data_IF_785877125614
#
_entry.id   IF_785877125614
#
_cell.length_a   1.000
_cell.length_b   1.000
_cell.length_c   1.000
_cell.angle_alpha   90.00
_cell.angle_beta   90.00
_cell.angle_gamma   90.00
#
_symmetry.space_group_name_H-M   'P 1'
#
loop_
_entity.id
_entity.type
_entity.pdbx_description
1 polymer ?
#
# COMPACT_ATOMS: atom_id res chain seq x y z
N UNK A 1 -6.96 -28.53 19.52
CA UNK A 1 -7.69 -27.84 17.75
C UNK A 1 -6.88 -26.63 17.68
N UNK A 2 -5.84 -27.14 16.62
CA UNK A 2 -5.29 -26.05 16.22
C UNK A 2 -5.86 -25.02 14.82
N UNK A 3 -6.01 -23.88 15.07
CA UNK A 3 -6.96 -23.19 14.38
C UNK A 3 -5.87 -22.47 12.98
N UNK A 4 -5.76 -23.53 11.93
CA UNK A 4 -5.23 -23.09 10.64
C UNK A 4 -5.72 -22.11 9.99
N UNK A 5 -4.73 -20.47 10.35
CA UNK A 5 -5.18 -19.25 9.85
C UNK A 5 -4.93 -20.06 8.57
N UNK A 6 -6.11 -19.58 7.52
CA UNK A 6 -6.31 -19.61 5.99
C UNK A 6 -5.70 -18.12 5.57
N UNK A 7 -4.82 -18.68 4.79
CA UNK A 7 -3.81 -17.13 4.40
C UNK A 7 -4.67 -17.39 3.31
N UNK A 8 -5.95 -16.46 3.50
CA UNK A 8 -6.20 -15.74 2.36
C UNK A 8 -5.36 -14.51 1.23
N UNK A 9 -4.96 -15.50 -0.09
CA UNK A 9 -4.02 -14.47 -0.79
C UNK A 9 -5.51 -13.48 -1.02
N UNK A 10 -5.27 -12.38 -0.32
CA UNK A 10 -6.40 -11.32 -0.64
C UNK A 10 -5.38 -10.37 -1.81
N UNK A 11 -5.82 -11.09 -3.18
CA UNK A 11 -5.76 -9.77 -4.42
C UNK A 11 -5.86 -8.28 -3.83
N UNK A 12 -4.15 -7.74 -3.54
CA UNK A 12 -4.26 -6.34 -3.18
C UNK A 12 -4.56 -5.46 -4.43
N UNK A 13 -6.12 -5.25 -4.43
CA UNK A 13 -6.09 -3.81 -5.24
C UNK A 13 -5.51 -2.32 -5.18
N UNK A 14 -4.55 -2.48 -5.47
CA UNK A 14 -3.87 -1.01 -5.41
C UNK A 14 -4.96 0.10 -5.62
N UNK A 15 -5.14 1.31 -5.03
CA UNK A 15 -6.19 1.99 -5.00
C UNK A 15 -4.88 3.51 -5.54
N UNK A 16 -5.39 4.18 -6.39
CA UNK A 16 -4.22 5.35 -7.31
C UNK A 16 -4.95 6.24 -6.63
N UNK A 17 -3.96 7.65 -6.00
CA UNK A 17 -4.17 8.09 -4.81
C UNK A 17 -3.44 9.37 -5.39
N UNK A 18 -4.29 10.70 -5.88
CA UNK A 18 -3.49 11.72 -6.03
C UNK A 18 -3.29 12.06 -4.46
N UNK A 19 -2.17 11.83 -3.72
CA UNK A 19 -1.11 12.48 -2.82
C UNK A 19 -0.64 13.80 -3.61
N UNK A 20 0.56 14.54 -3.15
CA UNK A 20 1.14 15.75 -3.33
C UNK A 20 2.05 14.90 -2.11
N UNK A 21 3.54 14.97 -2.35
CA UNK A 21 4.59 14.32 -1.80
C UNK A 21 4.55 15.04 -0.35
N UNK A 22 4.46 16.33 -0.15
CA UNK A 22 4.34 16.73 1.23
C UNK A 22 3.10 16.13 2.17
N UNK A 23 1.89 16.20 1.47
CA UNK A 23 0.94 15.51 2.12
C UNK A 23 0.97 14.13 3.00
N UNK A 24 1.43 13.02 2.17
CA UNK A 24 1.28 12.03 3.04
C UNK A 24 2.24 11.97 4.33
N UNK A 25 3.39 13.09 4.50
CA UNK A 25 3.34 12.57 5.96
C UNK A 25 2.67 13.41 6.73
N UNK A 26 1.36 13.88 6.27
CA UNK A 26 0.48 14.60 7.57
C UNK A 26 -0.50 14.47 7.76
N UNK A 27 -0.87 13.38 6.60
CA UNK A 27 -2.62 13.23 6.76
C UNK A 27 -2.80 11.34 7.22
N UNK A 28 -1.81 10.61 6.98
CA UNK A 28 -2.44 9.14 7.97
C UNK A 28 -3.10 9.39 6.27
N UNK A 29 -3.68 7.48 6.85
CA UNK A 29 -4.47 6.91 5.77
C UNK A 29 -6.21 7.33 5.52
N UNK A 30 -6.00 7.79 4.42
CA UNK A 30 -7.28 8.08 3.70
C UNK A 30 -8.40 7.59 3.76
N UNK A 31 -7.94 5.95 3.96
CA UNK A 31 -9.41 4.99 4.12
C UNK A 31 -10.03 5.14 5.83
N UNK A 32 -9.01 4.99 6.69
CA UNK A 32 -9.67 4.95 7.92
C UNK A 32 -8.79 6.70 8.66
N UNK A 33 -8.15 7.07 8.38
CA UNK A 33 -7.65 8.10 9.62
C UNK A 33 -6.73 7.83 10.10
N UNK A 34 -6.17 6.38 10.30
CA UNK A 34 -5.37 5.96 11.00
C UNK A 34 -3.70 6.63 10.67
N UNK A 35 -2.67 6.95 12.39
CA UNK A 35 -1.42 7.30 11.24
C UNK A 35 -0.33 6.36 11.50
N UNK A 36 -0.63 5.19 11.69
CA UNK A 36 -0.16 3.79 11.66
C UNK A 36 0.16 3.53 10.20
N UNK A 37 1.10 4.53 9.23
CA UNK A 37 0.86 4.27 7.89
C UNK A 37 3.08 3.87 7.54
N UNK A 38 3.11 2.96 6.44
CA UNK A 38 4.07 2.76 5.71
C UNK A 38 4.66 3.42 4.51
N UNK A 39 5.30 4.20 4.04
CA UNK A 39 5.69 4.96 3.39
C UNK A 39 6.77 4.24 2.20
N UNK A 40 6.44 3.48 0.99
CA UNK A 40 7.48 3.30 0.26
C UNK A 40 7.63 3.98 -1.07
N UNK A 41 8.74 3.68 -2.19
CA UNK A 41 8.67 4.94 -2.96
C UNK A 41 7.54 5.11 -3.91
N UNK A 42 6.92 4.18 -4.07
CA UNK A 42 5.77 3.72 -5.01
C UNK A 42 4.27 3.82 -4.38
N UNK A 43 3.78 3.75 -3.19
CA UNK A 43 3.27 3.59 -2.36
C UNK A 43 3.25 3.95 -1.26
N UNK A 44 1.92 3.80 -0.46
CA UNK A 44 1.22 3.62 1.18
C UNK A 44 1.04 3.12 1.35
N UNK A 45 1.09 2.09 2.86
CA UNK A 45 0.64 1.24 2.86
C UNK A 45 -0.10 1.30 4.47
N UNK A 46 -1.05 1.46 4.94
CA UNK A 46 -1.94 1.42 6.34
C UNK A 46 -1.28 0.29 6.92
N UNK A 47 -0.93 0.02 8.14
CA UNK A 47 -0.45 -0.78 9.03
C UNK A 47 -1.58 -1.42 9.72
N UNK A 48 -2.46 -0.34 9.51
CA UNK A 48 -3.48 -0.35 10.71
C UNK A 48 -4.70 -1.45 9.89
N UNK A 49 -5.58 -0.70 8.86
CA UNK A 49 -6.46 -1.50 8.49
C UNK A 49 -6.10 -2.63 6.78
N UNK A 50 -4.50 -2.39 6.33
CA UNK A 50 -4.22 -2.71 5.26
C UNK A 50 -4.49 -2.44 4.14
N UNK A 51 -5.01 -1.02 3.95
CA UNK A 51 -4.86 0.21 2.35
C UNK A 51 -3.39 -0.02 1.90
N UNK A 52 -3.72 -0.07 0.74
CA UNK A 52 -2.48 -0.26 -0.05
C UNK A 52 -2.55 0.62 -1.21
N UNK A 53 -1.83 1.86 -1.45
CA UNK A 53 -2.40 3.16 -2.12
C UNK A 53 -1.12 3.55 -2.94
N UNK A 54 -1.33 3.25 -4.36
CA UNK A 54 -0.09 3.95 -5.39
C UNK A 54 0.27 5.47 -5.05
N UNK A 55 1.26 6.10 -4.96
CA UNK A 55 1.79 7.69 -5.43
C UNK A 55 1.68 7.67 -6.88
N UNK A 56 0.54 8.65 -7.10
CA UNK A 56 0.64 9.20 -8.29
C UNK A 56 1.99 9.81 -8.91
N UNK A 57 2.46 9.56 -10.29
CA UNK A 57 3.95 10.24 -10.62
C UNK A 57 5.10 9.50 -10.03
N UNK A 58 4.91 8.81 -9.20
CA UNK A 58 6.24 8.02 -8.88
C UNK A 58 6.49 7.17 -10.03
N UNK A 59 7.66 6.24 -9.70
CA UNK A 59 8.87 5.70 -10.95
C UNK A 59 7.92 4.42 -10.98
N UNK A 60 7.78 4.06 -11.96
CA UNK A 60 7.44 2.28 -12.52
C UNK A 60 8.16 1.43 -11.99
N UNK A 61 9.56 1.76 -12.21
CA UNK A 61 10.59 0.85 -11.29
C UNK A 61 10.51 0.49 -10.75
N UNK A 62 10.44 1.67 -9.26
CA UNK A 62 10.16 1.78 -7.51
C UNK A 62 8.82 1.22 -7.79
N UNK A 63 7.57 0.77 -8.59
CA UNK A 63 6.59 -0.21 -8.51
C UNK A 63 7.03 -1.52 -8.44
N UNK A 64 7.58 -1.80 -9.77
CA UNK A 64 7.85 -3.29 -10.01
C UNK A 64 9.26 -3.87 -8.48
N UNK A 65 9.87 -2.87 -8.20
CA UNK A 65 10.75 -3.39 -6.97
C UNK A 65 10.16 -3.84 -6.39
N UNK A 66 9.05 -2.91 -5.68
CA UNK A 66 8.16 -3.55 -4.37
C UNK A 66 7.24 -4.41 -4.79
N UNK A 67 6.67 -4.44 -6.25
CA UNK A 67 5.27 -5.84 -6.25
C UNK A 67 6.86 -7.71 -6.28
N UNK A 68 7.69 -7.10 -6.63
CA UNK A 68 9.03 -8.21 -6.55
C UNK A 68 8.87 -8.42 -5.32
N UNK A 69 9.67 -7.25 -4.25
CA UNK A 69 9.63 -7.61 -3.04
C UNK A 69 8.91 -8.18 -1.93
N UNK A 70 6.85 -7.83 -2.36
CA UNK A 70 6.41 -7.86 -1.53
C UNK A 70 5.17 -9.47 -2.15
N UNK A 71 5.91 -10.04 -3.55
CA UNK A 71 5.14 -10.74 -4.02
C UNK A 71 3.70 -10.69 -4.23
N UNK A 72 3.44 -9.23 -4.30
CA UNK A 72 2.12 -8.45 -4.51
C UNK A 72 2.33 -8.32 -6.25
N UNK A 73 1.40 -8.62 -6.78
CA UNK A 73 0.70 -8.24 -8.17
C UNK A 73 -0.66 -6.97 -8.21
N UNK A 74 0.35 -5.95 -8.30
CA UNK A 74 -0.18 -4.58 -8.42
C UNK A 74 -0.95 -3.99 -9.55
N UNK A 75 -1.77 -4.77 -10.06
CA UNK A 75 -1.91 -4.58 -11.73
C UNK A 75 -1.94 -3.17 -11.92
N UNK A 76 -1.23 -2.54 -13.10
CA UNK A 76 -0.88 -1.48 -13.90
C UNK A 76 -2.05 -0.60 -14.00
#
# INVERSE_FOLDING_TARGET
MTRRRSVERHQARAKIVRLPRRTVERVGCIKCGSLFIEIEPAFVHCRYCGSLSRIRGTSLLAQEEYELRSGLRLAS
#
